data_IF_648544560587
#
_entry.id   IF_648544560587
#
_cell.length_a   1.000
_cell.length_b   1.000
_cell.length_c   1.000
_cell.angle_alpha   90.00
_cell.angle_beta   90.00
_cell.angle_gamma   90.00
#
_symmetry.space_group_name_H-M   'P 1'
#
loop_
_entity.id
_entity.type
_entity.pdbx_description
1 polymer ?
#
# COMPACT_ATOMS: atom_id res chain seq x y z
N UNK A 1 -10.39 -2.27 -11.57
CA UNK A 1 -9.34 -2.10 -12.91
C UNK A 1 -8.35 -2.19 -13.17
N UNK A 2 -7.92 -3.09 -14.21
CA UNK A 2 -6.21 -3.65 -14.34
C UNK A 2 -5.61 -2.90 -14.96
N UNK A 3 -5.78 -1.97 -15.34
CA UNK A 3 -4.79 -0.88 -15.83
C UNK A 3 -4.15 0.11 -14.53
N UNK A 4 -2.57 -0.71 -15.10
CA UNK A 4 -1.78 0.09 -13.97
C UNK A 4 -0.72 0.57 -14.58
N UNK A 5 0.14 1.64 -14.40
CA UNK A 5 1.57 1.54 -14.81
C UNK A 5 2.58 0.72 -14.32
N UNK A 6 3.08 0.14 -15.24
CA UNK A 6 4.11 -0.83 -14.56
C UNK A 6 5.63 -0.84 -15.68
N UNK A 7 6.85 0.03 -14.73
CA UNK A 7 8.26 -0.37 -15.52
C UNK A 7 9.14 -0.69 -14.21
N UNK A 8 10.08 -1.39 -15.26
CA UNK A 8 11.02 -1.66 -13.89
C UNK A 8 12.03 -0.33 -13.82
N UNK A 9 12.72 -0.39 -12.53
CA UNK A 9 13.55 0.64 -12.21
C UNK A 9 12.93 1.74 -11.72
N UNK A 10 11.31 1.84 -12.15
CA UNK A 10 10.74 3.01 -12.03
C UNK A 10 9.64 2.92 -10.63
N UNK A 11 9.29 1.50 -10.81
CA UNK A 11 7.90 1.27 -9.84
C UNK A 11 8.65 0.67 -8.74
N UNK A 12 7.91 1.04 -7.58
CA UNK A 12 8.74 0.51 -6.15
C UNK A 12 8.15 -0.14 -5.38
N UNK A 13 8.85 -0.92 -4.25
CA UNK A 13 8.17 -1.93 -3.36
C UNK A 13 7.08 -1.16 -2.66
N UNK A 14 7.24 0.20 -2.29
CA UNK A 14 5.60 0.85 -1.81
C UNK A 14 4.87 0.82 -2.62
N UNK A 15 4.87 0.77 -4.24
CA UNK A 15 3.83 0.77 -5.08
C UNK A 15 3.26 -0.24 -5.60
N UNK A 16 4.13 -1.52 -5.29
CA UNK A 16 4.18 -3.08 -5.11
C UNK A 16 2.76 -3.19 -4.23
N UNK A 17 3.04 -2.95 -2.70
CA UNK A 17 2.71 -3.11 -1.47
C UNK A 17 1.36 -2.73 -1.61
N UNK A 18 1.02 -1.17 -2.35
CA UNK A 18 -0.08 -0.62 -2.22
C UNK A 18 -1.08 -1.33 -2.91
N UNK A 19 -0.69 -1.68 -4.47
CA UNK A 19 -1.47 -2.34 -5.13
C UNK A 19 -1.95 -3.89 -4.85
N UNK A 20 -1.21 -4.53 -3.95
CA UNK A 20 -1.33 -5.43 -3.33
C UNK A 20 -2.94 -5.41 -2.03
N UNK A 21 -2.55 -4.23 -1.41
CA UNK A 21 -3.22 -3.71 -0.38
C UNK A 21 -4.68 -3.71 -1.01
N UNK A 22 -4.50 -2.79 -2.41
CA UNK A 22 -6.24 -2.37 -3.37
C UNK A 22 -6.85 -3.37 -3.66
N UNK A 23 -5.75 -4.51 -4.45
CA UNK A 23 -6.06 -5.98 -5.26
C UNK A 23 -7.06 -7.01 -4.08
N UNK A 24 -6.12 -6.84 -3.06
CA UNK A 24 -6.52 -8.07 -2.18
C UNK A 24 -5.09 -9.36 -2.74
N UNK A 25 -4.54 -9.89 -1.44
CA UNK A 25 -3.90 -11.40 -2.13
C UNK A 25 -4.44 -12.26 -2.75
N UNK A 26 -5.58 -12.33 -2.59
CA UNK A 26 -6.10 -13.85 -3.32
C UNK A 26 -6.32 -13.35 -4.75
N UNK A 27 -6.36 -11.86 -5.06
CA UNK A 27 -6.83 -11.80 -6.41
C UNK A 27 -5.72 -11.58 -7.44
N UNK A 28 -4.62 -11.46 -7.18
CA UNK A 28 -3.36 -11.21 -7.46
C UNK A 28 -2.91 -12.06 -8.96
N UNK A 29 -3.61 -13.32 -8.52
CA UNK A 29 -3.13 -14.29 -10.09
C UNK A 29 -4.24 -13.61 -10.78
N UNK A 30 -5.82 -13.47 -10.55
CA UNK A 30 -6.24 -13.21 -11.47
C UNK A 30 -6.10 -11.93 -12.40
N UNK A 31 -5.41 -11.40 -11.34
CA UNK A 31 -4.62 -9.58 -12.08
C UNK A 31 -3.70 -9.83 -13.35
N UNK A 32 -2.84 -10.72 -12.49
CA UNK A 32 -1.94 -11.31 -13.34
C UNK A 32 -2.55 -11.65 -14.93
N UNK A 33 -3.44 -12.85 -14.87
CA UNK A 33 -4.44 -13.59 -16.11
C UNK A 33 -5.22 -12.83 -16.71
N UNK A 34 -5.52 -11.70 -16.04
CA UNK A 34 -5.97 -10.50 -16.83
C UNK A 34 -5.22 -9.55 -17.95
N UNK A 35 -4.41 -9.59 -17.42
CA UNK A 35 -3.00 -8.68 -18.42
C UNK A 35 -2.19 -9.88 -19.05
N UNK A 36 -2.59 -11.22 -18.93
CA UNK A 36 -2.15 -11.73 -19.82
C UNK A 36 -3.35 -12.05 -21.26
N UNK A 37 -4.57 -12.01 -20.71
CA UNK A 37 -5.79 -12.83 -21.89
C UNK A 37 -5.45 -10.94 -22.56
N UNK A 38 -5.35 -9.38 -22.14
CA UNK A 38 -5.19 -8.36 -22.49
C UNK A 38 -4.38 -8.39 -24.02
N UNK A 39 -3.08 -9.20 -23.40
CA UNK A 39 -1.64 -9.05 -23.95
C UNK A 39 -2.09 -10.07 -25.39
N UNK A 40 -2.76 -11.08 -25.01
CA UNK A 40 -3.25 -12.20 -25.91
C UNK A 40 -4.23 -12.00 -27.05
N UNK A 41 -5.26 -10.96 -26.51
CA UNK A 41 -6.34 -10.73 -27.17
C UNK A 41 -5.82 -9.08 -28.34
N UNK A 42 -4.25 -8.39 -28.06
CA UNK A 42 -3.95 -7.37 -28.55
C UNK A 42 -2.65 -7.96 -29.77
N UNK A 43 -2.62 -9.51 -30.01
CA UNK A 43 -1.52 -9.96 -31.19
C UNK A 43 -0.48 -9.85 -30.63
N UNK A 44 -0.40 -9.58 -29.29
CA UNK A 44 1.25 -9.42 -29.01
C UNK A 44 2.21 -10.58 -28.67
N UNK A 45 3.38 -11.00 -29.53
CA UNK A 45 3.82 -11.90 -30.01
C UNK A 45 4.27 -12.54 -28.79
N UNK A 46 4.02 -12.20 -27.50
CA UNK A 46 4.93 -12.29 -26.14
C UNK A 46 3.75 -12.07 -25.17
N UNK A 47 3.18 -13.56 -24.30
CA UNK A 47 2.04 -13.39 -23.71
C UNK A 47 2.34 -12.61 -22.19
N UNK A 48 3.35 -12.87 -21.75
CA UNK A 48 4.10 -12.73 -20.14
C UNK A 48 5.63 -12.18 -20.69
N UNK A 49 5.47 -10.70 -21.07
CA UNK A 49 7.30 -10.32 -21.67
C UNK A 49 7.87 -10.04 -19.97
N UNK A 50 8.98 -9.56 -20.25
CA UNK A 50 9.80 -9.37 -18.70
C UNK A 50 9.54 -8.27 -17.81
N UNK A 51 8.72 -7.74 -18.14
CA UNK A 51 7.88 -6.87 -17.50
C UNK A 51 7.05 -7.29 -16.56
N UNK A 52 6.45 -8.05 -16.62
CA UNK A 52 4.95 -9.04 -16.01
C UNK A 52 5.37 -9.79 -15.66
N UNK A 53 7.21 -10.59 -15.78
CA UNK A 53 7.24 -11.38 -14.55
C UNK A 53 8.18 -10.53 -13.44
N UNK A 54 8.94 -9.64 -13.92
CA UNK A 54 9.55 -8.53 -12.58
C UNK A 54 8.18 -8.19 -11.95
N UNK A 55 7.12 -8.05 -12.30
CA UNK A 55 6.18 -7.61 -11.76
C UNK A 55 5.56 -8.84 -10.74
N UNK A 56 5.82 -10.17 -10.74
CA UNK A 56 5.02 -11.08 -10.43
C UNK A 56 6.14 -11.15 -9.09
N UNK A 57 7.24 -11.15 -9.61
CA UNK A 57 8.76 -11.47 -8.59
C UNK A 57 8.63 -9.99 -7.67
N UNK A 58 7.98 -9.04 -7.73
CA UNK A 58 8.27 -7.98 -6.91
C UNK A 58 6.90 -8.36 -5.90
N UNK A 59 5.41 -8.33 -6.22
CA UNK A 59 4.34 -8.96 -5.79
C UNK A 59 4.97 -10.23 -4.70
N UNK A 60 5.88 -11.00 -5.00
CA UNK A 60 5.87 -12.47 -4.14
C UNK A 60 7.10 -12.03 -3.34
N UNK A 61 7.86 -10.95 -3.66
CA UNK A 61 9.04 -10.43 -2.71
C UNK A 61 8.25 -9.49 -1.66
N UNK A 62 7.48 -8.78 -1.72
CA UNK A 62 6.50 -8.18 -0.90
C UNK A 62 5.21 -8.63 0.05
N UNK A 63 4.96 -9.76 -0.86
CA UNK A 63 3.45 -10.13 -0.30
C UNK A 63 3.25 -10.68 1.44
N UNK A 64 4.39 -10.69 1.83
CA UNK A 64 4.57 -11.27 3.66
C UNK A 64 4.73 -9.65 4.21
N UNK A 65 5.11 -8.44 3.10
CA UNK A 65 4.75 -7.29 3.91
C UNK A 65 3.54 -6.58 4.47
N UNK A 66 3.50 -5.81 5.66
CA UNK A 66 2.39 -5.40 6.02
C UNK A 66 1.45 -4.56 4.85
N UNK A 67 0.20 -5.59 4.38
CA UNK A 67 -0.76 -4.57 3.46
C UNK A 67 -2.36 -4.56 3.70
N UNK A 68 -2.55 -5.03 5.11
CA UNK A 68 -3.83 -4.85 5.54
C UNK A 68 -3.63 -4.65 7.24
N UNK A 69 -4.66 -4.22 7.50
CA UNK A 69 -4.80 -3.72 9.18
C UNK A 69 -4.20 -4.99 9.71
N UNK A 70 -5.20 -6.17 9.89
CA UNK A 70 -4.74 -7.28 10.07
C UNK A 70 -2.98 -7.74 10.27
N UNK A 71 -2.36 -7.06 9.39
CA UNK A 71 -0.57 -7.34 9.42
C UNK A 71 0.37 -6.37 10.24
N UNK A 72 -0.83 -5.12 11.38
CA UNK A 72 -0.52 -4.39 11.68
C UNK A 72 0.15 -4.99 13.07
N UNK A 73 1.35 -4.60 13.71
CA UNK A 73 1.88 -5.36 15.05
C UNK A 73 0.60 -4.77 16.64
N UNK A 74 -0.15 -4.28 15.81
CA UNK A 74 -0.90 -3.60 16.89
C UNK A 74 -2.50 -3.46 16.45
N UNK A 75 -3.52 -3.37 17.29
CA UNK A 75 -4.88 -3.88 17.08
C UNK A 75 -5.84 -2.73 18.02
N UNK A 76 -7.21 -2.99 17.30
CA UNK A 76 -8.06 -2.34 18.41
C UNK A 76 -7.86 -2.58 19.39
N UNK A 77 -7.80 -3.68 20.33
CA UNK A 77 -7.80 -4.29 21.38
C UNK A 77 -6.10 -3.59 22.10
N UNK A 78 -5.54 -3.54 21.24
CA UNK A 78 -4.24 -2.99 22.20
C UNK A 78 -4.33 -1.99 22.13
N UNK A 79 -4.84 -0.81 21.37
CA UNK A 79 -5.55 0.39 21.55
C UNK A 79 -6.15 1.34 22.45
N UNK A 80 -7.17 -0.08 22.77
CA UNK A 80 -8.00 0.45 23.89
C UNK A 80 -7.59 0.25 25.21
N UNK A 81 -6.50 -0.80 25.48
CA UNK A 81 -5.44 -1.19 26.52
C UNK A 81 -4.62 -0.23 26.69
N UNK A 82 -3.73 -0.16 25.81
CA UNK A 82 -2.76 0.88 25.64
C UNK A 82 -2.68 2.64 25.70
N UNK A 83 -3.88 2.70 25.66
CA UNK A 83 -4.37 3.85 24.76
C UNK A 83 -5.78 4.22 25.57
N UNK A 84 -6.02 3.91 26.34
CA UNK A 84 -7.68 3.96 26.35
C UNK A 84 -8.20 4.59 25.65
N UNK A 85 -8.50 4.30 24.65
CA UNK A 85 -9.49 4.57 23.16
C UNK A 85 -11.02 4.18 23.51
N UNK A 86 -11.84 4.98 23.25
CA UNK A 86 -12.67 3.98 23.27
C UNK A 86 -13.55 3.84 22.05
N UNK A 87 -14.26 2.59 22.46
CA UNK A 87 -14.46 2.04 20.82
C UNK A 87 -14.83 2.89 20.31
N UNK A 88 -15.18 2.59 18.95
CA UNK A 88 -15.60 3.04 17.61
C UNK A 88 -14.54 3.61 16.61
N UNK A 89 -15.24 4.08 15.25
CA UNK A 89 -14.89 4.35 14.13
C UNK A 89 -13.70 5.11 13.85
N UNK A 90 -13.43 5.90 15.01
CA UNK A 90 -11.81 6.60 14.97
C UNK A 90 -10.77 5.58 15.16
N UNK A 91 -11.22 4.24 15.97
CA UNK A 91 -9.36 3.24 16.25
C UNK A 91 -9.32 2.80 14.45
N UNK A 92 -10.44 2.62 13.93
CA UNK A 92 -10.45 2.02 12.18
C UNK A 92 -9.50 3.20 11.36
N UNK A 93 -10.32 4.35 11.72
CA UNK A 93 -9.47 5.58 11.01
C UNK A 93 -8.07 6.03 11.26
N UNK A 94 -7.70 5.26 12.31
CA UNK A 94 -6.02 5.45 13.49
C UNK A 94 -5.27 4.84 12.74
N UNK A 95 -6.01 3.02 12.12
CA UNK A 95 -5.37 2.20 11.75
C UNK A 95 -4.67 2.32 10.73
N UNK A 96 -5.97 2.96 9.57
CA UNK A 96 -5.89 3.19 8.50
C UNK A 96 -4.85 3.86 8.48
N UNK A 97 -4.77 4.73 8.18
CA UNK A 97 -3.46 6.13 8.49
C UNK A 97 -1.86 4.90 8.84
N UNK A 98 -1.66 4.48 10.18
CA UNK A 98 -0.77 3.80 10.28
C UNK A 98 -0.48 2.60 8.85
N UNK A 99 -1.45 1.75 8.39
CA UNK A 99 -1.20 1.40 7.63
C UNK A 99 -0.71 2.03 6.72
N UNK A 100 -1.00 3.15 5.87
CA UNK A 100 -1.08 3.91 5.05
C UNK A 100 0.71 4.18 5.11
N UNK A 101 1.14 4.50 6.40
CA UNK A 101 2.39 4.94 6.67
C UNK A 101 3.66 3.33 6.89
N UNK A 102 3.32 2.74 7.02
CA UNK A 102 3.54 1.04 6.66
C UNK A 102 3.84 0.67 5.35
N UNK A 103 2.76 0.77 4.97
CA UNK A 103 2.88 0.28 3.37
C UNK A 103 4.18 1.45 2.59
N UNK A 104 4.60 2.69 2.80
CA UNK A 104 5.50 3.03 2.67
C UNK A 104 6.86 2.67 3.07
N UNK A 105 7.18 2.41 4.47
CA UNK A 105 8.04 2.17 5.43
C UNK A 105 7.76 0.80 6.18
N UNK A 106 7.75 -0.30 5.75
CA UNK A 106 6.99 -1.88 6.08
C UNK A 106 8.15 -1.45 7.38
N UNK A 107 8.97 -0.77 7.88
CA UNK A 107 10.12 -1.11 9.48
C UNK A 107 9.54 -0.42 10.41
N UNK A 108 8.18 0.38 9.97
CA UNK A 108 7.46 0.79 10.99
C UNK A 108 6.48 0.07 11.88
N UNK A 109 6.36 -1.14 10.88
CA UNK A 109 5.11 -2.01 11.81
C UNK A 109 6.07 -2.82 13.19
N UNK A 110 6.51 -2.02 14.04
CA UNK A 110 7.09 -2.69 15.44
C UNK A 110 6.08 -2.20 16.65
N UNK A 111 5.46 -2.56 17.38
CA UNK A 111 4.58 -2.63 18.24
C UNK A 111 4.81 -0.92 19.25
N UNK A 112 6.37 -0.53 19.22
CA UNK A 112 6.46 0.61 20.18
C UNK A 112 6.26 1.65 19.45
N UNK A 113 7.04 1.64 17.62
CA UNK A 113 6.74 2.66 16.81
C UNK A 113 5.40 3.40 16.38
N UNK A 114 4.49 1.84 15.82
CA UNK A 114 2.82 2.29 16.08
C UNK A 114 2.27 2.64 17.07
N UNK A 115 2.48 2.57 18.22
CA UNK A 115 1.77 3.00 19.85
C UNK A 115 1.78 4.17 20.07
N UNK A 116 3.68 4.69 19.50
CA UNK A 116 3.79 6.21 19.97
C UNK A 116 3.39 7.14 18.15
N UNK A 117 3.27 6.65 17.51
CA UNK A 117 2.38 7.08 16.20
C UNK A 117 1.46 7.40 16.66
N UNK A 118 0.57 5.90 17.05
CA UNK A 118 -0.91 6.36 17.70
C UNK A 118 -1.36 7.44 18.34
N UNK A 119 -0.64 7.61 19.21
CA UNK A 119 -0.48 9.05 20.25
C UNK A 119 -0.71 10.27 19.88
N UNK A 120 0.59 9.97 18.84
CA UNK A 120 0.36 11.79 18.60
C UNK A 120 -0.87 11.54 17.40
N UNK A 121 -1.41 10.94 17.04
CA UNK A 121 -2.74 10.81 16.33
C UNK A 121 -3.68 11.05 16.44
N UNK A 122 -4.15 10.88 18.52
CA UNK A 122 -5.37 10.71 19.16
C UNK A 122 -5.72 12.26 19.36
N UNK A 123 -4.96 13.04 19.01
CA UNK A 123 -5.75 14.32 19.31
C UNK A 123 -6.15 15.12 17.91
N UNK A 124 -6.21 14.51 16.77
CA UNK A 124 -6.71 14.55 15.51
C UNK A 124 -8.42 14.21 15.80
N UNK A 125 -9.36 14.52 14.71
CA UNK A 125 -10.72 14.14 14.47
C UNK A 125 -10.61 12.80 13.51
N UNK A 126 -11.90 12.49 13.51
CA UNK A 126 -12.18 11.47 12.39
C UNK A 126 -11.88 11.78 11.05
N UNK A 127 -12.37 12.98 10.85
CA UNK A 127 -12.29 13.65 9.45
C UNK A 127 -10.73 14.14 9.61
N UNK A 128 -9.99 14.76 10.16
CA UNK A 128 -8.79 14.53 9.78
C UNK A 128 -8.10 13.55 9.67
N UNK A 129 -8.16 12.36 10.36
CA UNK A 129 -7.81 10.61 10.11
C UNK A 129 -8.10 10.42 8.97
N UNK A 130 -8.68 10.60 8.21
CA UNK A 130 -9.53 9.76 7.09
C UNK A 130 -8.65 10.79 6.03
N UNK A 131 -8.16 12.03 5.88
CA UNK A 131 -8.46 12.82 5.19
C UNK A 131 -6.31 12.47 5.16
N UNK A 132 -5.48 12.32 6.61
CA UNK A 132 -4.71 11.98 6.73
C UNK A 132 -3.97 10.91 6.23
N UNK A 133 -5.10 10.15 5.87
CA UNK A 133 -4.61 8.32 5.65
C UNK A 133 -4.35 8.85 3.95
N UNK A 134 -5.49 9.62 3.24
CA UNK A 134 -5.53 9.90 1.69
C UNK A 134 -3.97 10.78 1.32
N UNK A 135 -3.93 11.83 2.31
CA UNK A 135 -3.11 12.93 2.06
C UNK A 135 -1.76 11.76 2.27
N UNK A 136 -1.53 11.06 2.79
CA UNK A 136 0.05 10.20 2.58
C UNK A 136 -0.14 9.60 1.34
N UNK A 137 -1.10 8.59 1.12
CA UNK A 137 -1.28 7.97 -0.08
C UNK A 137 -0.65 9.09 -1.77
N UNK A 138 -1.78 10.39 -1.17
CA UNK A 138 -1.56 11.36 -2.33
C UNK A 138 -0.11 11.80 -2.80
N UNK A 139 0.36 12.36 -1.29
CA UNK A 139 1.59 13.02 -1.17
C UNK A 139 3.15 11.88 -2.08
N UNK A 140 3.19 10.29 -1.60
CA UNK A 140 3.40 8.95 -2.20
C UNK A 140 3.39 9.15 -3.50
N UNK A 141 2.25 8.81 -3.90
CA UNK A 141 2.10 9.27 -5.30
C UNK A 141 2.99 10.22 -6.22
N UNK A 142 2.65 11.66 -5.71
CA UNK A 142 3.11 12.69 -6.45
C UNK A 142 4.78 12.84 -5.74
N UNK A 143 4.88 11.99 -5.25
CA UNK A 143 6.93 12.12 -4.88
C UNK A 143 7.12 11.03 -6.26
N UNK A 144 6.83 9.88 -6.45
CA UNK A 144 7.07 9.24 -7.03
C UNK A 144 6.89 9.84 -8.39
N UNK A 145 5.76 10.42 -9.19
CA UNK A 145 5.26 11.05 -10.35
C UNK A 145 6.70 12.17 -10.77
N UNK A 146 7.02 13.48 -9.81
CA UNK A 146 7.97 13.99 -9.59
C UNK A 146 9.82 13.63 -9.73
N UNK A 147 9.40 12.13 -8.88
CA UNK A 147 10.83 11.73 -9.15
C UNK A 147 11.28 11.20 -10.62
N UNK A 148 9.93 10.64 -11.46
CA UNK A 148 9.97 10.22 -12.43
C UNK A 148 10.13 11.23 -13.47
N UNK A 149 9.48 12.55 -13.20
CA UNK A 149 9.56 13.37 -14.26
C UNK A 149 11.12 14.01 -14.63
N UNK A 150 11.65 13.98 -13.28
CA UNK A 150 12.87 14.18 -13.09
C UNK A 150 14.17 13.43 -13.93
N UNK A 151 13.75 11.89 -13.69
CA UNK A 151 14.30 10.99 -14.22
C UNK A 151 13.99 10.95 -15.92
N UNK A 152 13.16 11.29 -16.55
CA UNK A 152 12.72 11.40 -18.09
C UNK A 152 12.97 13.37 -18.49
N UNK A 153 13.34 13.91 -17.21
CA UNK A 153 13.58 15.27 -17.61
C UNK A 153 12.48 16.03 -18.34
N UNK A 154 11.16 15.85 -18.11
CA UNK A 154 9.86 16.15 -18.29
C UNK A 154 9.49 16.84 -17.30
#
# INVERSE_FOLDING_TARGET
NHMFYYNVGEVTAASVRRLIAKVGEENLKDLIDIRIADRLGSGTPKAVPYKLRHLQYMMDKVRHDPVSVKMLKINGDILIKELKMTPGPKIGALLDVLLAEVIEEPQLNTKELLLTRSKALMTKDLAELREAAKEVIVESQQAEDEELKQTHRV
#
